data_IF_009796117381
#
_entry.id   IF_009796117381
#
_cell.length_a   1.000
_cell.length_b   1.000
_cell.length_c   1.000
_cell.angle_alpha   90.00
_cell.angle_beta   90.00
_cell.angle_gamma   90.00
#
_symmetry.space_group_name_H-M   'P 1'
#
loop_
_entity.id
_entity.type
_entity.pdbx_description
1 polymer ?
#
# COMPACT_ATOMS: atom_id res chain seq x y z
N UNK A 1 -10.44 -1.57 -6.24
CA UNK A 1 -10.15 -2.88 -6.01
C UNK A 1 -9.19 -3.36 -4.67
N UNK A 2 -8.31 -2.97 -5.23
CA UNK A 2 -6.91 -3.63 -3.56
C UNK A 2 -7.52 -2.46 -2.52
N UNK A 3 -8.13 -1.60 -2.20
CA UNK A 3 -8.50 -1.01 -0.77
C UNK A 3 -9.63 -2.17 -0.12
N UNK A 4 -10.36 -2.24 -1.04
CA UNK A 4 -11.58 -3.36 -0.62
C UNK A 4 -10.49 -4.64 -0.21
N UNK A 5 -9.51 -4.93 -0.71
CA UNK A 5 -9.09 -6.20 0.01
C UNK A 5 -8.37 -6.16 0.72
N UNK A 6 -7.34 -4.83 1.32
CA UNK A 6 -6.60 -4.14 2.70
C UNK A 6 -7.49 -3.82 3.76
N UNK A 7 -9.27 -3.44 3.43
CA UNK A 7 -9.75 -3.18 4.56
C UNK A 7 -10.18 -4.77 5.14
N UNK A 8 -10.91 -5.58 4.34
CA UNK A 8 -10.91 -7.26 4.53
C UNK A 8 -10.03 -8.15 5.35
N UNK A 9 -9.25 -7.65 5.79
CA UNK A 9 -8.66 -8.49 6.63
C UNK A 9 -7.18 -9.05 5.97
N UNK A 10 -6.15 -7.53 5.00
CA UNK A 10 -5.37 -8.17 4.61
C UNK A 10 -4.41 -8.41 5.39
N UNK A 11 -3.88 -9.06 5.32
CA UNK A 11 -2.97 -9.69 6.55
C UNK A 11 -0.61 -9.52 6.34
N UNK A 12 -0.41 -8.82 7.00
CA UNK A 12 1.06 -8.50 6.38
C UNK A 12 1.33 -6.69 5.92
N UNK A 13 2.42 -6.56 5.25
CA UNK A 13 2.65 -5.77 4.74
C UNK A 13 2.77 -5.43 3.57
N UNK A 14 1.72 -3.97 2.99
CA UNK A 14 1.84 -3.79 1.69
C UNK A 14 3.14 -3.21 0.78
N UNK A 15 3.28 -3.68 -0.07
CA UNK A 15 4.71 -2.99 -1.22
C UNK A 15 3.70 -2.94 -2.67
N UNK A 16 4.93 -1.61 -3.20
CA UNK A 16 4.28 -1.62 -4.85
C UNK A 16 4.12 -2.94 -5.45
N UNK A 17 4.94 -3.75 -5.25
CA UNK A 17 4.89 -5.24 -5.89
C UNK A 17 3.87 -6.22 -5.46
N UNK A 18 3.37 -5.91 -4.44
CA UNK A 18 2.03 -6.66 -3.78
C UNK A 18 1.04 -5.80 -4.32
N UNK A 19 0.83 -4.40 -4.56
CA UNK A 19 -0.43 -3.58 -4.62
C UNK A 19 0.15 -3.73 -6.79
N UNK A 20 0.76 -3.96 -7.09
CA UNK A 20 0.85 -3.79 -8.53
C UNK A 20 0.42 -5.76 -8.64
N UNK A 21 0.50 -6.66 -8.23
CA UNK A 21 -0.12 -7.80 -8.52
C UNK A 21 -1.36 -7.77 -8.07
N UNK A 22 -1.65 -7.12 -7.00
CA UNK A 22 -3.61 -7.17 -6.91
C UNK A 22 -4.31 -6.37 -7.76
N UNK A 23 -3.70 -5.35 -8.42
CA UNK A 23 -3.89 -4.63 -9.14
C UNK A 23 -4.06 -4.76 -10.75
N UNK A 24 -3.18 -5.64 -10.90
CA UNK A 24 -3.02 -6.46 -12.39
C UNK A 24 -2.16 -4.78 -13.33
N UNK A 25 -1.41 -4.16 -12.54
CA UNK A 25 -0.61 -3.14 -12.99
C UNK A 25 0.49 -3.27 -12.94
N UNK A 26 1.05 -1.62 -13.64
CA UNK A 26 3.00 -1.67 -13.35
C UNK A 26 3.38 -1.48 -12.31
N UNK A 27 4.44 -2.10 -11.60
CA UNK A 27 5.10 -1.34 -10.44
C UNK A 27 4.98 0.79 -10.16
N UNK A 28 4.96 1.15 -11.45
CA UNK A 28 5.07 2.83 -11.67
C UNK A 28 3.93 2.82 -10.99
N UNK A 29 2.82 2.83 -11.83
CA UNK A 29 1.36 2.59 -11.73
C UNK A 29 0.78 2.77 -10.26
N UNK A 30 1.14 1.26 -9.84
CA UNK A 30 1.00 0.88 -7.99
C UNK A 30 1.85 2.15 -7.41
N UNK A 31 3.13 2.48 -7.72
CA UNK A 31 4.09 3.53 -6.75
C UNK A 31 3.02 4.81 -6.69
N UNK A 32 2.77 5.22 -7.68
CA UNK A 32 2.04 6.76 -7.85
C UNK A 32 1.09 6.56 -7.29
N UNK A 33 -0.03 4.94 -7.06
CA UNK A 33 -1.35 4.79 -6.62
C UNK A 33 -1.14 5.26 -4.72
N UNK A 34 -0.09 4.31 -4.41
CA UNK A 34 0.13 4.25 -3.02
C UNK A 34 0.91 5.87 -2.94
N UNK A 35 1.48 5.97 -3.24
CA UNK A 35 1.75 7.49 -2.90
C UNK A 35 0.26 8.49 -2.93
N UNK A 36 -0.55 8.47 -3.74
CA UNK A 36 -1.85 8.80 -3.70
C UNK A 36 -2.55 8.90 -2.04
N UNK A 37 -2.41 7.21 -2.20
CA UNK A 37 -3.32 7.13 -0.67
C UNK A 37 -2.46 7.39 0.28
N UNK A 38 -1.26 7.59 0.40
CA UNK A 38 -0.58 8.08 1.56
C UNK A 38 -0.65 9.53 1.48
N UNK A 39 -0.78 10.15 0.61
CA UNK A 39 -1.48 12.00 0.90
C UNK A 39 -2.61 12.06 1.13
N UNK A 40 -3.64 11.06 0.71
CA UNK A 40 -5.14 10.59 1.14
C UNK A 40 -4.87 10.61 2.64
N UNK A 41 -3.96 10.27 3.51
CA UNK A 41 -4.03 9.27 4.82
C UNK A 41 -4.69 8.51 4.93
N UNK A 42 -5.02 7.48 3.86
CA UNK A 42 -5.21 6.61 2.99
C UNK A 42 -4.52 5.13 4.46
N UNK A 43 -3.28 5.13 3.55
CA UNK A 43 -2.19 4.75 4.05
C UNK A 43 -0.86 5.39 4.43
N UNK A 44 -0.02 4.46 5.69
CA UNK A 44 0.86 5.20 6.12
C UNK A 44 2.19 4.23 6.07
N UNK A 45 3.25 4.73 5.46
CA UNK A 45 4.61 4.63 5.17
C UNK A 45 5.40 4.03 6.49
N UNK A 46 5.37 2.95 6.78
CA UNK A 46 6.12 1.98 7.86
C UNK A 46 7.70 2.15 7.50
N UNK A 47 8.16 2.64 9.29
CA UNK A 47 9.47 2.65 9.65
C UNK A 47 9.84 1.34 9.11
N UNK A 48 10.62 0.83 8.24
CA UNK A 48 11.67 0.14 7.33
C UNK A 48 13.11 0.67 7.72
N UNK A 49 13.87 -0.24 8.30
CA UNK A 49 15.09 0.08 8.19
C UNK A 49 16.20 -0.62 7.04
N UNK A 50 15.49 -1.42 6.40
CA UNK A 50 16.10 -1.72 4.86
C UNK A 50 15.52 -1.51 3.47
N UNK A 51 16.16 -1.81 1.86
CA UNK A 51 15.64 -1.35 1.21
C UNK A 51 14.02 -1.27 0.34
N UNK A 52 13.66 -2.04 1.63
CA UNK A 52 12.31 -1.95 1.00
C UNK A 52 11.51 -1.65 1.89
N UNK A 53 10.70 -0.91 1.10
CA UNK A 53 9.48 0.20 1.58
C UNK A 53 8.20 -0.51 1.83
N UNK A 54 7.30 -0.38 2.93
CA UNK A 54 6.19 -0.80 3.20
C UNK A 54 5.55 -0.07 3.64
N UNK A 55 4.18 -0.33 3.87
CA UNK A 55 2.79 0.48 3.85
C UNK A 55 1.58 -0.47 4.58
N UNK A 56 1.02 0.56 5.59
CA UNK A 56 0.32 -0.15 6.22
C UNK A 56 -1.50 0.95 5.93
N UNK A 57 -2.04 0.69 6.72
CA UNK A 57 -3.58 0.80 6.74
C UNK A 57 -3.28 2.04 7.62
N UNK A 58 -3.70 3.43 7.45
CA UNK A 58 -3.95 4.24 8.35
C UNK A 58 -4.96 4.18 9.52
N UNK A 59 -4.60 3.88 10.79
CA UNK A 59 -5.31 3.99 12.19
C UNK A 59 -6.23 4.69 11.79
N UNK A 60 -7.71 4.79 11.58
CA UNK A 60 -9.20 5.36 11.83
C UNK A 60 -9.64 5.57 13.06
N UNK A 61 -8.85 6.43 14.21
CA UNK A 61 -9.38 6.94 15.05
C UNK A 61 -10.88 6.97 15.53
#
# INVERSE_FOLDING_TARGET
LVLNRLLNGFEGKLTSSKYAALAKCSQDTASRDISDLVKQEMLVKDAAGGRSTSYSLAEVA
#
